data_IF_859888324369
#
_entry.id   IF_859888324369
#
_cell.length_a   1.000
_cell.length_b   1.000
_cell.length_c   1.000
_cell.angle_alpha   90.00
_cell.angle_beta   90.00
_cell.angle_gamma   90.00
#
_symmetry.space_group_name_H-M   'P 1'
#
loop_
_entity.id
_entity.type
_entity.pdbx_description
1 polymer ?
#
# COMPACT_ATOMS: atom_id res chain seq x y z
N UNK A 1 -13.85 -2.77 -15.64
CA UNK A 1 -13.35 -4.08 -15.74
C UNK A 1 -14.35 -5.06 -15.61
N UNK A 2 -12.98 -6.17 -16.36
CA UNK A 2 -13.35 -7.60 -16.62
C UNK A 2 -13.37 -8.30 -14.92
N UNK A 3 -14.89 -9.02 -14.94
CA UNK A 3 -15.06 -10.19 -13.88
C UNK A 3 -15.05 -11.63 -14.61
N UNK A 4 -14.09 -12.16 -13.80
CA UNK A 4 -14.13 -13.81 -14.28
C UNK A 4 -13.99 -14.51 -13.25
N UNK A 5 -15.03 -15.42 -13.19
CA UNK A 5 -15.12 -16.57 -12.08
C UNK A 5 -15.98 -17.81 -12.90
N UNK A 6 -16.20 -18.68 -12.22
CA UNK A 6 -16.84 -20.20 -12.10
C UNK A 6 -18.43 -19.60 -13.16
N UNK A 7 -18.79 -18.66 -12.36
CA UNK A 7 -20.56 -18.22 -12.66
C UNK A 7 -20.63 -18.10 -14.26
N UNK A 8 -19.10 -17.29 -14.73
CA UNK A 8 -19.04 -16.50 -16.46
C UNK A 8 -18.72 -17.81 -17.16
N UNK A 9 -18.33 -19.03 -16.60
CA UNK A 9 -18.17 -20.45 -17.31
C UNK A 9 -19.52 -20.99 -17.51
N UNK A 10 -20.06 -21.09 -16.48
CA UNK A 10 -21.70 -21.47 -16.02
C UNK A 10 -22.54 -20.86 -17.18
N UNK A 11 -22.87 -19.51 -17.29
CA UNK A 11 -23.42 -18.70 -18.41
C UNK A 11 -22.98 -19.44 -19.58
N UNK A 12 -21.59 -18.96 -19.95
CA UNK A 12 -21.45 -19.82 -21.34
C UNK A 12 -21.81 -21.01 -21.73
N UNK A 13 -21.83 -21.79 -20.66
CA UNK A 13 -22.50 -23.31 -20.88
C UNK A 13 -24.21 -23.40 -21.10
N UNK A 14 -24.56 -22.20 -20.28
CA UNK A 14 -25.67 -22.26 -20.42
C UNK A 14 -26.20 -21.69 -21.96
N UNK A 15 -25.45 -20.41 -22.47
CA UNK A 15 -26.14 -20.28 -23.51
C UNK A 15 -25.33 -21.36 -25.38
N UNK A 16 -24.76 -22.09 -24.42
CA UNK A 16 -24.35 -23.19 -25.52
C UNK A 16 -25.81 -24.35 -25.29
N UNK A 17 -26.13 -24.65 -24.42
CA UNK A 17 -27.15 -25.30 -24.00
C UNK A 17 -28.49 -24.80 -24.33
N UNK A 18 -29.01 -24.05 -25.17
CA UNK A 18 -30.05 -22.91 -25.77
C UNK A 18 -30.66 -22.35 -24.97
N UNK A 19 -29.72 -21.71 -23.95
CA UNK A 19 -29.96 -21.03 -22.77
C UNK A 19 -31.06 -21.44 -21.65
N UNK A 20 -30.85 -22.67 -22.04
CA UNK A 20 -31.45 -23.46 -20.56
C UNK A 20 -30.52 -23.25 -19.50
N UNK A 21 -30.83 -23.51 -17.72
CA UNK A 21 -30.02 -23.10 -17.08
C UNK A 21 -29.80 -24.88 -16.54
N UNK A 22 -28.33 -25.39 -16.70
CA UNK A 22 -28.04 -26.70 -16.12
C UNK A 22 -27.91 -27.03 -14.51
N UNK A 23 -29.06 -27.88 -14.91
CA UNK A 23 -29.20 -28.76 -13.28
C UNK A 23 -28.17 -28.88 -12.45
N UNK A 24 -28.00 -29.25 -11.20
CA UNK A 24 -26.83 -29.90 -10.83
C UNK A 24 -26.03 -30.67 -10.86
N UNK A 25 -27.15 -32.23 -11.43
CA UNK A 25 -26.47 -33.30 -11.87
C UNK A 25 -26.03 -32.89 -13.67
N UNK A 26 -26.63 -32.57 -14.50
CA UNK A 26 -25.88 -31.65 -15.44
C UNK A 26 -24.33 -31.04 -15.24
N UNK A 27 -24.21 -30.41 -14.53
CA UNK A 27 -23.19 -29.78 -14.14
C UNK A 27 -22.09 -30.87 -13.70
N UNK A 28 -22.77 -31.64 -12.67
CA UNK A 28 -21.60 -33.05 -12.17
C UNK A 28 -21.29 -34.04 -13.44
N UNK A 29 -22.29 -34.16 -14.62
CA UNK A 29 -21.80 -34.70 -15.55
C UNK A 29 -21.13 -34.06 -16.47
N UNK A 30 -21.15 -32.86 -16.93
CA UNK A 30 -20.57 -32.19 -17.39
C UNK A 30 -18.80 -32.25 -17.23
N UNK A 31 -19.02 -31.64 -15.80
CA UNK A 31 -17.47 -31.63 -15.02
C UNK A 31 -16.97 -32.98 -15.17
N UNK A 32 -17.48 -34.20 -14.85
CA UNK A 32 -16.78 -35.64 -15.21
C UNK A 32 -15.94 -36.15 -16.41
N UNK A 33 -16.75 -35.52 -17.60
CA UNK A 33 -16.52 -35.80 -19.17
C UNK A 33 -15.72 -34.55 -19.85
N UNK A 34 -15.43 -33.74 -18.61
CA UNK A 34 -14.48 -32.53 -19.58
C UNK A 34 -12.77 -33.42 -19.52
N UNK A 35 -12.27 -33.09 -20.50
CA UNK A 35 -10.85 -33.41 -20.52
C UNK A 35 -10.33 -33.07 -19.24
N UNK A 36 -9.11 -33.36 -18.86
CA UNK A 36 -8.58 -33.26 -17.47
C UNK A 36 -7.31 -31.97 -17.93
N UNK A 37 -7.14 -31.73 -19.08
CA UNK A 37 -6.24 -30.47 -20.13
C UNK A 37 -7.44 -29.52 -19.88
N UNK A 38 -8.22 -29.55 -20.29
CA UNK A 38 -9.64 -28.53 -20.18
C UNK A 38 -9.72 -27.98 -18.74
N UNK A 39 -9.94 -28.80 -17.86
CA UNK A 39 -10.09 -28.76 -16.51
C UNK A 39 -9.22 -27.85 -15.98
N UNK A 40 -7.50 -28.39 -16.14
CA UNK A 40 -6.76 -27.84 -15.60
C UNK A 40 -6.53 -26.10 -16.03
N UNK A 41 -7.26 -25.62 -17.44
CA UNK A 41 -7.00 -24.22 -17.36
C UNK A 41 -8.20 -23.33 -17.69
N UNK A 42 -9.21 -24.12 -17.84
CA UNK A 42 -10.29 -23.48 -17.73
C UNK A 42 -11.21 -23.37 -16.21
N UNK A 43 -11.57 -24.53 -15.41
CA UNK A 43 -12.00 -24.79 -14.44
C UNK A 43 -10.91 -24.47 -13.09
N UNK A 44 -10.00 -25.44 -12.95
CA UNK A 44 -9.07 -25.32 -11.67
C UNK A 44 -8.47 -23.81 -11.65
N UNK A 45 -8.07 -23.07 -12.50
CA UNK A 45 -8.13 -21.41 -11.90
C UNK A 45 -8.93 -20.93 -10.98
N UNK A 46 -10.53 -21.12 -10.64
CA UNK A 46 -11.33 -20.35 -10.13
C UNK A 46 -12.36 -21.58 -9.25
N UNK A 47 -12.03 -22.65 -9.34
CA UNK A 47 -12.58 -23.74 -8.16
C UNK A 47 -11.42 -24.91 -8.04
N UNK A 48 -11.31 -24.94 -6.58
CA UNK A 48 -10.80 -26.14 -6.02
C UNK A 48 -11.90 -26.83 -5.28
N UNK A 49 -11.72 -27.78 -5.79
CA UNK A 49 -12.97 -29.04 -4.67
C UNK A 49 -11.95 -29.37 -3.50
N UNK A 50 -11.21 -29.57 -3.55
CA UNK A 50 -10.24 -30.09 -2.27
C UNK A 50 -10.63 -29.11 -0.72
N UNK A 51 -10.13 -27.89 -1.53
CA UNK A 51 -10.49 -26.60 -0.60
C UNK A 51 -11.76 -26.31 -0.18
N UNK A 52 -12.35 -26.44 -0.96
CA UNK A 52 -13.99 -25.78 -1.08
C UNK A 52 -13.72 -24.48 -1.16
N UNK A 53 -13.22 -24.05 -2.18
CA UNK A 53 -12.52 -22.61 -2.78
C UNK A 53 -13.07 -22.03 -4.22
N UNK A 54 -13.48 -20.89 -3.94
CA UNK A 54 -13.65 -20.64 -5.44
C UNK A 54 -13.44 -19.23 -5.45
N UNK A 55 -12.58 -19.01 -6.65
CA UNK A 55 -12.21 -17.76 -7.05
C UNK A 55 -12.78 -16.88 -7.92
N UNK A 56 -13.16 -15.64 -7.62
CA UNK A 56 -13.62 -14.47 -8.59
C UNK A 56 -12.39 -13.69 -9.00
N UNK A 57 -12.11 -13.45 -10.21
CA UNK A 57 -10.78 -12.64 -10.94
C UNK A 57 -11.31 -11.19 -11.01
N UNK A 58 -11.16 -10.15 -10.86
CA UNK A 58 -11.34 -9.13 -10.94
C UNK A 58 -9.91 -8.37 -12.08
N UNK A 59 -10.50 -7.82 -12.93
CA UNK A 59 -9.32 -6.59 -13.44
C UNK A 59 -10.25 -5.32 -13.26
N UNK A 60 -8.78 -4.96 -12.53
CA UNK A 60 -8.88 -3.36 -12.33
C UNK A 60 -8.13 -2.60 -13.49
N UNK A 61 -8.24 -1.39 -14.02
CA UNK A 61 -7.93 -0.35 -14.89
C UNK A 61 -7.15 -0.10 -13.63
N UNK A 62 -5.74 -0.20 -13.75
CA UNK A 62 -4.73 1.16 -12.50
C UNK A 62 -4.39 2.32 -12.74
N UNK A 63 -4.74 2.41 -14.39
CA UNK A 63 -4.13 3.96 -15.06
C UNK A 63 -5.33 4.94 -14.79
N UNK A 64 -6.33 4.74 -14.38
CA UNK A 64 -7.58 5.84 -13.81
C UNK A 64 -6.93 6.70 -12.91
N UNK A 65 -6.87 8.01 -13.01
CA UNK A 65 -6.33 8.92 -11.94
C UNK A 65 -6.82 9.34 -10.57
N UNK A 66 -8.36 8.75 -11.01
CA UNK A 66 -9.04 8.58 -9.33
C UNK A 66 -9.42 7.68 -8.75
N UNK A 67 -8.38 6.48 -9.31
CA UNK A 67 -8.53 5.29 -8.31
C UNK A 67 -7.75 5.17 -7.17
N UNK A 68 -8.46 5.03 -5.88
CA UNK A 68 -7.87 5.16 -4.41
C UNK A 68 -7.93 3.99 -4.55
N UNK A 69 -6.70 3.13 -4.47
CA UNK A 69 -6.64 1.70 -4.24
C UNK A 69 -7.42 1.33 -2.94
N UNK A 70 -7.26 2.05 -2.11
CA UNK A 70 -7.39 1.58 -0.57
C UNK A 70 -8.80 1.58 -0.51
N UNK A 71 -9.62 2.45 -0.80
CA UNK A 71 -11.26 2.71 -0.52
C UNK A 71 -12.04 1.72 -1.30
N UNK A 72 -11.03 1.66 -2.65
CA UNK A 72 -11.68 0.53 -3.14
C UNK A 72 -11.17 -0.86 -2.50
N UNK A 73 -10.76 -1.09 -2.01
CA UNK A 73 -10.52 -2.33 -1.05
C UNK A 73 -11.35 -2.88 0.22
N UNK A 74 -11.38 -0.98 0.86
CA UNK A 74 -12.15 -1.37 1.84
C UNK A 74 -13.88 -1.33 1.40
N UNK A 75 -14.28 -0.69 0.23
CA UNK A 75 -15.29 -0.57 -0.22
C UNK A 75 -16.02 -2.40 -0.51
N UNK A 76 -15.14 -3.00 -1.40
CA UNK A 76 -15.51 -4.68 -1.35
C UNK A 76 -15.26 -5.03 0.06
N UNK A 77 -14.43 -5.01 0.77
CA UNK A 77 -14.61 -5.49 1.91
C UNK A 77 -15.69 -5.49 2.63
N UNK A 78 -16.51 -3.79 2.75
CA UNK A 78 -17.41 -3.41 3.39
C UNK A 78 -18.90 -4.07 2.26
N UNK A 79 -18.93 -4.24 0.99
CA UNK A 79 -19.87 -4.84 0.52
C UNK A 79 -20.07 -5.99 0.88
N UNK A 80 -18.55 -6.88 0.80
CA UNK A 80 -19.00 -8.24 1.04
C UNK A 80 -19.33 -8.61 2.46
N UNK A 81 -18.86 -8.18 3.42
CA UNK A 81 -19.41 -7.99 5.15
C UNK A 81 -20.94 -7.81 5.17
N UNK A 82 -21.30 -6.28 4.45
CA UNK A 82 -22.63 -6.12 4.68
C UNK A 82 -23.53 -6.37 3.93
N UNK A 83 -23.23 -6.70 2.50
CA UNK A 83 -23.88 -7.03 1.32
C UNK A 83 -24.33 -8.23 1.54
N UNK A 84 -23.88 -8.89 1.64
CA UNK A 84 -23.32 -10.68 0.95
C UNK A 84 -23.39 -11.22 2.56
N UNK A 85 -23.33 -10.64 4.01
CA UNK A 85 -23.17 -11.39 5.09
C UNK A 85 -22.20 -12.20 5.09
N UNK A 86 -20.90 -12.35 4.70
CA UNK A 86 -19.83 -13.10 4.47
C UNK A 86 -18.80 -12.88 5.99
N UNK A 87 -18.62 -13.71 6.71
CA UNK A 87 -17.72 -13.76 7.50
C UNK A 87 -16.58 -13.19 6.74
N UNK A 88 -15.40 -12.81 8.06
CA UNK A 88 -13.86 -12.13 7.72
C UNK A 88 -12.97 -13.78 7.03
N UNK A 89 -13.73 -14.59 7.56
CA UNK A 89 -12.85 -15.71 7.63
C UNK A 89 -13.50 -16.42 6.36
N UNK A 90 -14.29 -16.10 5.81
CA UNK A 90 -15.16 -16.77 4.63
C UNK A 90 -14.41 -16.36 3.00
N UNK A 91 -13.66 -15.05 3.49
CA UNK A 91 -13.51 -14.84 1.90
C UNK A 91 -12.18 -13.81 2.11
N UNK A 92 -10.98 -14.27 1.26
CA UNK A 92 -9.54 -13.14 1.45
C UNK A 92 -9.77 -12.63 -0.35
N UNK A 93 -8.99 -11.22 0.06
CA UNK A 93 -8.88 -10.86 -0.97
C UNK A 93 -7.98 -10.73 -1.01
N UNK A 94 -7.12 -11.67 -2.23
CA UNK A 94 -5.31 -11.24 -2.94
C UNK A 94 -5.28 -11.11 -4.25
N UNK A 95 -3.82 -10.77 -4.53
CA UNK A 95 -3.52 -10.36 -5.48
C UNK A 95 -2.77 -9.11 -5.84
N UNK A 96 -2.08 -8.43 -7.33
CA UNK A 96 -0.79 -7.80 -7.34
C UNK A 96 -1.39 -6.72 -6.21
N UNK A 97 -2.35 -5.60 -6.78
CA UNK A 97 -3.59 -4.86 -6.28
C UNK A 97 -3.62 -4.35 -4.99
N UNK A 98 -4.06 -5.49 -4.40
CA UNK A 98 -3.84 -5.46 -2.58
C UNK A 98 -2.08 -5.52 -1.92
N UNK A 99 -1.57 -6.64 -2.68
CA UNK A 99 -0.35 -6.68 -1.88
C UNK A 99 0.28 -5.05 -2.61
N UNK A 100 0.72 -4.97 -3.28
CA UNK A 100 1.48 -3.09 -3.53
C UNK A 100 0.67 -2.18 -3.04
N UNK A 101 -1.13 -2.13 -2.60
CA UNK A 101 -1.16 -0.92 -1.77
C UNK A 101 -0.96 -1.01 0.11
N UNK A 102 -1.07 -2.84 -0.26
CA UNK A 102 -0.52 -2.99 1.63
C UNK A 102 1.49 -2.37 1.85
N UNK A 103 1.97 -2.77 0.80
CA UNK A 103 3.55 -2.41 0.63
C UNK A 103 3.44 -1.10 1.00
N UNK A 104 2.67 -0.12 -0.08
CA UNK A 104 2.41 1.59 0.34
C UNK A 104 2.17 1.90 1.57
N UNK A 105 1.11 1.58 2.11
CA UNK A 105 0.33 1.55 3.39
C UNK A 105 1.78 1.28 4.58
N UNK A 106 2.05 0.00 4.25
CA UNK A 106 3.29 -0.37 5.45
C UNK A 106 3.98 0.50 5.39
N UNK A 107 5.11 0.68 4.23
CA UNK A 107 6.28 1.84 3.89
C UNK A 107 5.68 3.53 4.33
N UNK A 108 4.43 3.92 4.27
CA UNK A 108 4.29 5.42 4.57
C UNK A 108 3.96 5.50 6.44
N UNK A 109 3.76 4.35 6.94
CA UNK A 109 3.28 4.29 8.28
C UNK A 109 4.78 4.20 8.37
N UNK A 110 6.03 3.19 8.48
CA UNK A 110 7.18 3.00 8.73
C UNK A 110 7.56 4.21 8.66
N UNK A 111 7.66 4.87 6.88
CA UNK A 111 8.32 6.35 7.27
C UNK A 111 8.16 7.58 8.15
N UNK A 112 6.76 7.62 8.35
CA UNK A 112 6.08 8.39 9.54
C UNK A 112 6.88 8.27 10.92
N UNK A 113 6.65 7.19 11.40
CA UNK A 113 7.46 6.37 12.56
C UNK A 113 9.12 6.46 12.56
N UNK A 114 9.51 6.45 11.56
CA UNK A 114 11.23 6.23 11.38
C UNK A 114 11.24 7.91 11.69
N UNK A 115 10.94 8.57 10.49
CA UNK A 115 10.87 10.41 10.52
C UNK A 115 10.99 10.75 12.15
N UNK A 116 9.67 10.60 12.80
CA UNK A 116 9.87 10.99 14.15
C UNK A 116 10.54 10.37 15.16
N UNK A 117 11.38 9.20 15.08
CA UNK A 117 12.21 8.91 16.26
C UNK A 117 13.73 9.28 15.85
N UNK A 118 14.02 9.22 14.22
CA UNK A 118 15.27 9.92 13.67
C UNK A 118 15.18 11.84 14.01
N UNK A 119 14.18 12.22 14.18
CA UNK A 119 13.78 13.84 15.17
C UNK A 119 14.52 13.82 16.19
N UNK A 120 13.28 12.76 16.55
CA UNK A 120 13.74 12.42 18.61
C UNK A 120 15.55 12.20 18.64
N UNK A 121 15.82 11.41 18.12
CA UNK A 121 17.37 10.93 18.18
C UNK A 121 18.27 12.20 18.14
N UNK A 122 18.24 13.32 17.01
CA UNK A 122 18.46 13.88 16.46
C UNK A 122 18.58 15.55 17.67
N UNK A 123 17.48 15.28 18.57
CA UNK A 123 17.03 16.86 19.34
C UNK A 123 17.94 16.27 20.48
N UNK A 124 17.65 15.13 20.98
CA UNK A 124 18.69 14.56 21.81
C UNK A 124 20.11 14.57 21.92
N UNK A 125 20.70 14.15 20.96
CA UNK A 125 22.11 14.64 20.34
C UNK A 125 22.20 15.92 20.13
N UNK A 126 21.72 16.68 19.97
CA UNK A 126 21.62 18.25 19.94
C UNK A 126 21.79 19.04 21.61
N UNK A 127 20.63 17.86 22.50
CA UNK A 127 20.78 18.31 23.67
C UNK A 127 22.35 18.37 24.14
N UNK A 128 22.43 16.97 24.12
CA UNK A 128 23.81 16.42 24.70
C UNK A 128 25.26 17.46 23.99
N UNK A 129 25.08 17.85 22.92
CA UNK A 129 26.05 18.51 22.11
C UNK A 129 26.17 20.23 22.49
N UNK A 130 25.21 20.45 22.92
CA UNK A 130 24.83 21.73 23.22
C UNK A 130 24.83 22.08 24.60
N UNK A 131 24.45 21.28 25.36
CA UNK A 131 23.98 21.48 27.04
C UNK A 131 23.07 22.48 27.20
N UNK A 132 22.34 22.87 25.44
CA UNK A 132 21.26 24.29 26.18
C UNK A 132 20.36 23.95 25.55
N UNK A 133 18.95 24.54 26.14
CA UNK A 133 17.83 23.69 25.27
C UNK A 133 17.26 24.83 24.40
N UNK A 134 17.47 25.81 25.14
CA UNK A 134 17.42 26.44 23.56
C UNK A 134 18.15 26.73 22.38
N UNK A 135 19.52 26.32 22.38
CA UNK A 135 20.11 25.93 21.10
C UNK A 135 19.54 25.02 20.69
N UNK A 136 19.29 24.00 21.26
CA UNK A 136 19.20 22.75 20.72
C UNK A 136 18.03 22.55 19.91
N UNK A 137 16.49 23.41 20.42
CA UNK A 137 15.91 23.65 19.68
C UNK A 137 15.67 24.37 18.80
N UNK A 138 16.75 25.42 18.59
CA UNK A 138 16.80 26.18 17.13
C UNK A 138 17.71 25.83 16.53
N UNK A 139 18.15 24.76 16.72
CA UNK A 139 18.75 23.56 16.33
C UNK A 139 18.12 22.90 15.32
N UNK A 140 17.10 22.12 15.58
CA UNK A 140 16.14 21.33 15.17
C UNK A 140 15.15 21.95 14.40
N UNK A 141 14.88 23.08 14.73
CA UNK A 141 14.13 23.65 13.88
C UNK A 141 14.23 23.58 11.94
N UNK A 142 15.17 24.33 11.59
CA UNK A 142 15.54 23.75 10.05
C UNK A 142 15.40 22.83 9.78
N UNK A 143 15.59 21.28 10.62
CA UNK A 143 15.31 20.12 10.14
C UNK A 143 14.13 20.03 9.96
N UNK A 144 13.30 20.18 11.00
CA UNK A 144 11.41 20.62 11.05
C UNK A 144 11.02 20.64 9.42
N UNK A 145 11.67 22.29 8.93
CA UNK A 145 11.55 22.83 8.30
C UNK A 145 11.70 22.12 6.89
N UNK A 146 12.96 21.48 6.42
CA UNK A 146 12.95 20.86 5.73
C UNK A 146 12.46 19.52 5.46
N UNK A 147 11.91 19.26 6.22
CA UNK A 147 11.33 17.82 6.40
C UNK A 147 9.93 18.03 6.14
N UNK A 148 9.20 18.99 6.49
CA UNK A 148 8.45 19.07 5.98
C UNK A 148 7.78 20.13 4.60
N UNK A 149 8.80 20.67 4.30
CA UNK A 149 8.81 21.16 2.87
C UNK A 149 9.00 20.48 1.63
N UNK A 150 10.04 19.10 1.95
CA UNK A 150 9.93 18.24 1.00
C UNK A 150 8.81 17.20 1.06
N UNK A 151 8.29 16.71 2.06
CA UNK A 151 6.85 15.97 2.25
C UNK A 151 5.60 16.88 1.80
N UNK A 152 5.58 18.11 1.68
CA UNK A 152 4.50 19.32 1.06
C UNK A 152 5.03 19.42 -0.27
N UNK A 153 6.04 19.60 -0.94
CA UNK A 153 6.41 19.35 -2.24
C UNK A 153 5.88 17.94 -3.19
N UNK A 154 6.54 17.04 -2.52
CA UNK A 154 5.80 15.54 -2.85
C UNK A 154 4.09 15.83 -3.21
N UNK A 155 3.51 16.28 -2.00
CA UNK A 155 1.74 16.58 -1.78
C UNK A 155 1.40 17.06 -2.40
N UNK A 156 2.20 18.45 -2.65
CA UNK A 156 1.57 19.58 -3.87
C UNK A 156 1.54 18.91 -5.07
N UNK A 157 2.58 18.21 -5.57
CA UNK A 157 2.73 17.54 -7.04
C UNK A 157 2.25 16.53 -7.33
N UNK A 158 1.81 15.81 -6.39
CA UNK A 158 1.12 14.49 -6.48
C UNK A 158 2.35 13.60 -6.82
N UNK A 159 3.18 13.54 -6.35
CA UNK A 159 4.74 12.66 -6.37
C UNK A 159 4.01 11.48 -6.20
N UNK A 160 4.07 10.38 -6.79
CA UNK A 160 4.19 9.08 -6.30
C UNK A 160 4.84 8.65 -4.91
N UNK A 161 4.56 8.11 -4.05
CA UNK A 161 5.72 8.20 -2.86
C UNK A 161 6.09 6.57 -3.08
N UNK A 162 7.28 6.55 -3.62
CA UNK A 162 7.93 5.04 -3.91
C UNK A 162 9.29 4.96 -2.70
N UNK A 163 9.66 4.36 -3.42
CA UNK A 163 11.04 3.80 -2.58
C UNK A 163 12.43 4.82 -2.95
N UNK A 164 12.52 5.21 -4.28
CA UNK A 164 13.01 6.46 -4.38
C UNK A 164 13.02 7.60 -4.02
N UNK A 165 11.56 8.58 -3.95
CA UNK A 165 11.19 9.83 -3.05
C UNK A 165 11.51 9.52 -1.60
N UNK A 166 11.02 8.48 -1.14
CA UNK A 166 11.74 7.80 0.56
C UNK A 166 13.26 8.40 0.47
N UNK A 167 13.94 7.74 -0.52
CA UNK A 167 15.07 7.73 0.01
C UNK A 167 15.78 8.82 -0.26
N UNK A 168 15.07 9.79 -1.04
CA UNK A 168 15.67 11.36 -1.10
C UNK A 168 15.69 12.37 -0.60
N UNK A 169 14.28 12.19 0.78
CA UNK A 169 13.92 12.70 1.54
C UNK A 169 14.57 12.66 3.04
N UNK A 170 14.80 11.13 3.08
CA UNK A 170 16.19 11.08 4.34
C UNK A 170 17.19 11.23 3.79
N UNK A 171 17.87 11.35 2.51
CA UNK A 171 19.19 11.73 2.55
C UNK A 171 19.47 13.68 2.50
N UNK A 172 17.96 13.93 2.32
CA UNK A 172 17.71 15.68 2.00
C UNK A 172 17.69 16.25 4.12
N UNK A 173 17.01 15.11 4.81
CA UNK A 173 17.05 15.51 6.22
C UNK A 173 18.20 15.35 6.64
N UNK A 174 19.35 14.44 6.35
CA UNK A 174 20.70 14.00 7.26
C UNK A 174 21.62 15.12 6.50
N UNK A 175 21.76 15.66 5.44
CA UNK A 175 22.28 16.94 4.99
C UNK A 175 21.99 18.43 5.81
N UNK A 176 20.53 18.69 6.04
CA UNK A 176 20.15 19.87 6.76
C UNK A 176 20.64 19.70 8.39
N UNK A 177 20.59 18.63 8.62
CA UNK A 177 21.00 18.11 10.22
C UNK A 177 22.12 18.38 10.58
N UNK A 178 23.26 18.03 8.87
CA UNK A 178 24.92 18.04 9.30
C UNK A 178 24.51 19.36 8.91
N UNK A 179 24.36 20.57 8.02
CA UNK A 179 24.66 21.92 8.02
C UNK A 179 24.04 22.48 9.56
N UNK A 180 23.07 22.05 10.18
CA UNK A 180 22.86 22.44 11.23
C UNK A 180 23.79 22.90 12.27
N UNK A 181 24.15 21.56 12.46
CA UNK A 181 25.31 21.26 13.51
C UNK A 181 26.75 22.48 13.15
N UNK A 182 26.73 22.16 11.84
CA UNK A 182 28.74 23.48 11.63
C UNK A 182 28.21 24.62 11.79
N UNK A 183 26.72 24.99 11.77
CA UNK A 183 25.95 26.13 11.99
C UNK A 183 26.36 26.64 13.05
N UNK A 184 25.57 26.06 13.95
CA UNK A 184 25.70 26.69 15.52
C UNK A 184 27.10 26.48 16.18
N UNK A 185 27.46 25.45 15.58
CA UNK A 185 28.88 25.38 16.07
C UNK A 185 29.99 26.20 16.00
N UNK A 186 30.05 26.69 14.77
CA UNK A 186 30.58 27.87 13.79
C UNK A 186 29.99 29.28 14.43
N UNK A 187 28.87 29.05 15.01
CA UNK A 187 28.45 30.51 15.29
C UNK A 187 28.62 30.33 16.97
N UNK A 188 28.81 29.47 17.68
CA UNK A 188 29.10 29.61 19.13
C UNK A 188 30.51 29.86 19.25
N UNK A 189 31.38 29.36 18.28
CA UNK A 189 32.81 29.71 17.89
C UNK A 189 33.08 31.38 17.97
N UNK A 190 32.25 31.87 17.51
CA UNK A 190 32.57 33.41 16.88
C UNK A 190 32.28 34.11 18.06
N UNK A 191 30.93 33.61 18.12
CA UNK A 191 30.42 34.32 19.50
C UNK A 191 31.06 34.57 20.69
N UNK A 192 31.91 33.52 21.00
CA UNK A 192 32.99 32.92 22.52
C UNK A 192 34.47 33.99 22.09
N UNK A 193 34.49 34.47 20.84
CA UNK A 193 35.34 35.08 20.31
C UNK A 193 35.22 36.74 20.74
N UNK A 194 33.99 37.12 20.71
CA UNK A 194 33.00 38.51 20.31
C UNK A 194 33.31 39.15 22.43
N UNK A 195 33.41 38.04 23.31
CA UNK A 195 33.18 38.27 24.71
C UNK A 195 34.36 37.96 25.27
#
# INVERSE_FOLDING_TARGET
GKVLSFASIIEVATQLNNNKPLGTLEMGVLYTKIPETIKKEIIDPYISIKDNEARISLRVKDSLPDLRRNDLINQINFDLQNKLNLKEEEFKLAGVLILFNNLLQSLFKSQILTLGFVMIAIFIMFLILFKNLKLSVIGIVPNFIAAFFILGVIGIFNIALDMMTITIAAITIGIAVDNSIHYIYRFKEEFSKIK
#
